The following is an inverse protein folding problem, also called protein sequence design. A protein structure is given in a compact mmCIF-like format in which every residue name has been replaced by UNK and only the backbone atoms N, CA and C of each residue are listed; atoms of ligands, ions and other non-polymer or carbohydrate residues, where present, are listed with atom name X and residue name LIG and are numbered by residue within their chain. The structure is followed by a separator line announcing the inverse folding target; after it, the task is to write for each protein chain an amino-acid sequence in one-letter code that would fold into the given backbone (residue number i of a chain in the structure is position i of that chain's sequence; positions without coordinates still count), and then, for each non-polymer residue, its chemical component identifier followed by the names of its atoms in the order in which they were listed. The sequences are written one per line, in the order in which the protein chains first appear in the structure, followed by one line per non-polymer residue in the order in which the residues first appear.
data_IF_384872198933
#
_entry.id   IF_384872198933
#
_cell.length_a   1.000
_cell.length_b   1.000
_cell.length_c   1.000
_cell.angle_alpha   90.00
_cell.angle_beta   90.00
_cell.angle_gamma   90.00
#
_symmetry.space_group_name_H-M   'P 1'
#
loop_
_entity.id
_entity.type
_entity.pdbx_description
1 polymer ?
#
# COMPACT_ATOMS: atom_id res chain seq x y z
N UNK A 1 -56.07 8.04 -23.38
CA UNK A 1 -56.44 7.31 -22.14
C UNK A 1 -55.09 6.57 -22.50
N UNK A 2 -54.25 6.52 -21.18
CA UNK A 2 -54.79 7.38 -19.64
C UNK A 2 -53.06 7.63 -19.15
N UNK A 3 -52.97 8.87 -18.93
CA UNK A 3 -52.07 9.24 -17.66
C UNK A 3 -51.03 8.53 -17.20
N UNK A 4 -49.80 8.72 -17.43
CA UNK A 4 -48.66 8.18 -16.05
C UNK A 4 -48.71 9.42 -15.29
N UNK A 5 -49.10 9.49 -14.02
CA UNK A 5 -49.19 10.70 -12.51
C UNK A 5 -47.69 10.61 -12.52
N UNK A 6 -47.54 12.12 -12.77
CA UNK A 6 -46.66 12.87 -11.55
C UNK A 6 -46.67 12.70 -10.22
N UNK A 7 -45.43 11.79 -9.59
CA UNK A 7 -45.46 11.25 -8.20
C UNK A 7 -44.14 12.21 -8.11
N UNK A 8 -43.92 13.29 -7.76
CA UNK A 8 -43.13 14.05 -6.31
C UNK A 8 -42.48 13.15 -5.57
N UNK A 9 -41.22 14.34 -5.48
CA UNK A 9 -40.01 14.17 -4.03
C UNK A 9 -40.89 13.61 -3.26
N UNK A 10 -41.03 12.52 -2.60
CA UNK A 10 -41.24 12.08 -0.90
C UNK A 10 -39.35 11.26 -0.68
N UNK A 11 -39.21 13.03 -0.16
CA UNK A 11 -37.74 12.88 0.86
C UNK A 11 -37.86 11.79 1.88
N UNK A 12 -37.40 10.51 1.35
CA UNK A 12 -37.39 9.44 3.01
C UNK A 12 -36.32 9.97 4.04
N UNK A 13 -37.48 10.37 5.05
CA UNK A 13 -37.33 11.00 6.53
C UNK A 13 -37.42 9.51 7.08
N UNK A 14 -36.18 8.72 7.24
CA UNK A 14 -35.79 7.80 7.70
C UNK A 14 -36.69 7.86 9.42
N UNK A 15 -37.65 6.78 9.47
CA UNK A 15 -38.59 6.78 11.12
C UNK A 15 -37.24 6.32 11.73
N UNK A 16 -37.11 6.66 12.80
CA UNK A 16 -36.36 6.35 13.92
C UNK A 16 -37.31 6.09 15.26
N UNK A 17 -37.93 4.65 15.26
CA UNK A 17 -38.94 4.39 16.25
C UNK A 17 -37.72 4.36 17.40
N UNK A 18 -38.21 6.03 18.26
CA UNK A 18 -37.68 6.25 19.40
C UNK A 18 -38.72 4.85 20.72
N UNK A 19 -37.89 3.99 20.95
CA UNK A 19 -38.45 3.30 22.34
C UNK A 19 -38.10 4.04 23.27
N UNK A 20 -38.94 4.69 24.17
CA UNK A 20 -38.47 5.47 25.11
C UNK A 20 -38.55 4.17 26.10
N UNK A 21 -37.39 3.95 26.85
CA UNK A 21 -36.73 3.01 28.04
C UNK A 21 -36.25 3.62 29.43
N UNK A 22 -36.21 3.52 30.80
CA UNK A 22 -36.55 4.06 32.16
C UNK A 22 -34.71 3.99 31.86
N UNK A 23 -34.34 5.30 32.33
CA UNK A 23 -33.09 4.90 33.87
C UNK A 23 -31.95 4.38 33.21
N UNK A 24 -31.64 3.92 31.73
CA UNK A 24 -30.22 3.83 31.96
C UNK A 24 -29.41 4.76 31.91
N UNK A 25 -28.04 5.43 32.03
CA UNK A 25 -27.17 6.28 31.96
C UNK A 25 -26.76 6.58 30.52
N UNK A 26 -27.22 7.87 30.09
CA UNK A 26 -26.77 7.99 28.64
C UNK A 26 -25.87 7.06 28.17
N UNK A 27 -26.12 6.43 27.20
CA UNK A 27 -24.54 5.75 26.47
C UNK A 27 -23.28 6.96 25.89
N UNK A 28 -22.20 6.60 25.49
CA UNK A 28 -21.42 7.33 24.74
C UNK A 28 -22.02 8.07 23.47
N UNK A 29 -22.69 6.84 23.24
CA UNK A 29 -23.29 7.56 21.46
C UNK A 29 -24.38 8.96 22.19
N UNK A 30 -25.23 8.77 22.65
CA UNK A 30 -26.39 9.63 23.09
C UNK A 30 -25.35 10.97 23.68
N UNK A 31 -24.72 10.92 24.70
CA UNK A 31 -24.25 12.19 24.62
C UNK A 31 -23.59 12.85 24.10
N UNK A 32 -22.97 12.05 22.66
CA UNK A 32 -22.14 12.73 21.63
C UNK A 32 -23.25 13.75 20.85
N UNK A 33 -24.40 12.76 20.23
CA UNK A 33 -25.60 13.31 20.01
C UNK A 33 -26.31 14.50 20.55
N UNK A 34 -26.51 14.70 22.22
CA UNK A 34 -26.61 15.58 22.57
C UNK A 34 -25.99 16.71 23.08
N UNK A 35 -24.25 16.58 22.84
CA UNK A 35 -23.31 17.28 22.24
C UNK A 35 -23.29 18.12 21.17
N UNK A 36 -23.46 17.58 19.96
CA UNK A 36 -24.12 17.83 18.96
C UNK A 36 -25.12 19.10 18.60
N UNK A 37 -26.26 18.53 19.22
CA UNK A 37 -27.12 19.16 19.50
C UNK A 37 -27.16 20.71 19.69
N UNK A 38 -26.30 20.53 21.11
CA UNK A 38 -26.21 22.35 21.09
C UNK A 38 -25.37 23.27 20.21
N UNK A 39 -24.54 22.53 19.28
CA UNK A 39 -23.48 23.28 18.14
C UNK A 39 -24.71 23.31 17.02
N UNK A 40 -25.90 22.51 16.58
CA UNK A 40 -27.09 22.78 15.79
C UNK A 40 -27.76 23.94 16.43
N UNK A 41 -28.51 23.70 17.60
CA UNK A 41 -29.15 24.85 17.50
C UNK A 41 -28.91 25.73 17.64
N UNK A 42 -27.70 26.25 18.09
CA UNK A 42 -26.78 27.45 18.50
C UNK A 42 -26.35 28.28 17.31
N UNK A 43 -25.80 27.01 16.51
CA UNK A 43 -25.20 27.59 15.19
C UNK A 43 -23.72 29.01 15.65
N UNK A 44 -23.22 28.80 16.60
CA UNK A 44 -22.32 29.38 17.34
C UNK A 44 -20.84 28.81 17.49
N UNK A 45 -20.05 29.47 18.23
CA UNK A 45 -18.29 28.71 18.06
C UNK A 45 -18.55 28.83 19.72
N UNK A 46 -17.81 27.99 20.88
CA UNK A 46 -17.96 27.71 21.65
C UNK A 46 -16.23 27.49 22.26
N UNK A 47 -16.35 27.91 23.15
CA UNK A 47 -14.78 27.70 24.22
C UNK A 47 -15.16 26.44 25.28
N UNK A 48 -14.25 26.16 25.56
CA UNK A 48 -13.99 24.58 26.45
C UNK A 48 -14.89 24.85 27.58
N UNK A 49 -14.51 26.22 28.21
CA UNK A 49 -15.81 26.79 29.82
C UNK A 49 -16.88 26.69 29.66
N UNK A 50 -17.12 26.99 28.11
CA UNK A 50 -18.65 27.26 27.86
C UNK A 50 -19.38 26.14 27.23
N UNK A 51 -18.52 25.14 26.74
CA UNK A 51 -19.44 23.98 26.87
C UNK A 51 -19.07 23.24 28.43
N UNK A 52 -18.08 23.42 28.82
CA UNK A 52 -18.75 22.80 30.26
C UNK A 52 -19.74 23.23 31.39
N UNK A 53 -20.14 24.21 30.98
CA UNK A 53 -21.35 25.02 31.05
C UNK A 53 -22.71 24.66 30.94
N UNK A 54 -22.83 24.01 29.36
CA UNK A 54 -23.92 24.06 28.62
C UNK A 54 -24.13 22.77 28.39
N UNK A 55 -23.28 21.30 28.38
CA UNK A 55 -23.03 20.29 28.19
C UNK A 55 -24.17 19.52 29.83
N UNK A 56 -24.21 19.90 30.95
CA UNK A 56 -24.74 19.57 32.11
C UNK A 56 -26.20 20.06 31.99
N UNK A 57 -26.73 21.05 31.05
CA UNK A 57 -27.87 21.42 30.48
C UNK A 57 -28.78 20.43 29.96
N UNK A 58 -27.73 19.47 29.05
CA UNK A 58 -28.16 19.02 27.81
C UNK A 58 -28.27 17.55 28.47
N UNK A 59 -27.55 17.52 29.96
CA UNK A 59 -28.03 15.59 30.14
C UNK A 59 -26.48 15.20 30.46
N UNK A 60 -25.35 15.77 29.65
CA UNK A 60 -23.73 15.37 29.75
C UNK A 60 -23.23 15.66 30.91
N UNK A 61 -22.16 14.73 31.13
CA UNK A 61 -21.65 14.68 32.62
C UNK A 61 -20.78 15.77 32.33
N UNK A 62 -20.72 16.76 33.23
CA UNK A 62 -19.16 17.77 33.30
C UNK A 62 -18.07 17.43 32.91
N UNK A 63 -17.50 16.07 33.59
CA UNK A 63 -16.54 15.56 33.63
C UNK A 63 -16.23 14.72 32.23
N UNK A 64 -17.37 14.32 31.51
CA UNK A 64 -17.19 13.47 30.50
C UNK A 64 -17.34 14.88 28.99
N UNK A 65 -17.26 15.63 29.13
CA UNK A 65 -17.82 16.93 27.99
C UNK A 65 -16.58 17.03 27.76
N UNK A 66 -15.11 16.85 27.90
CA UNK A 66 -14.08 17.17 27.29
C UNK A 66 -13.89 16.03 26.62
N UNK A 67 -14.08 14.67 27.11
CA UNK A 67 -13.60 13.66 26.06
C UNK A 67 -14.74 13.07 25.25
N UNK A 68 -16.17 13.74 25.70
CA UNK A 68 -16.97 13.62 24.02
C UNK A 68 -16.71 14.44 23.25
N UNK A 69 -16.28 15.65 23.46
CA UNK A 69 -15.86 16.71 22.17
C UNK A 69 -14.62 16.25 21.69
N UNK A 70 -13.43 15.95 22.67
CA UNK A 70 -12.49 15.65 21.63
C UNK A 70 -12.86 14.52 20.95
N UNK A 71 -13.64 13.37 21.44
CA UNK A 71 -14.29 12.00 20.19
C UNK A 71 -15.14 12.95 19.52
N UNK A 72 -15.91 13.87 19.58
CA UNK A 72 -16.37 14.25 18.19
C UNK A 72 -15.25 14.95 17.51
N UNK A 73 -14.39 15.74 17.48
CA UNK A 73 -13.15 15.86 17.08
C UNK A 73 -12.28 14.89 16.37
N UNK A 74 -12.30 14.02 16.77
CA UNK A 74 -11.38 12.92 16.19
C UNK A 74 -12.13 12.26 15.03
N UNK A 75 -13.67 12.44 14.87
CA UNK A 75 -14.63 11.67 13.61
C UNK A 75 -14.95 13.11 13.05
N UNK A 76 -14.02 13.89 13.22
CA UNK A 76 -14.24 15.22 12.33
C UNK A 76 -16.36 15.59 12.37
N UNK A 77 -16.45 15.45 13.52
CA UNK A 77 -18.38 16.11 13.59
C UNK A 77 -18.24 17.44 13.90
N UNK A 78 -17.02 17.68 14.61
CA UNK A 78 -17.11 19.03 15.49
C UNK A 78 -15.79 19.66 14.82
N UNK A 79 -15.72 20.74 14.24
CA UNK A 79 -14.44 21.80 13.83
C UNK A 79 -13.56 22.17 15.25
N UNK A 80 -12.48 22.22 15.33
CA UNK A 80 -11.35 22.89 16.33
C UNK A 80 -10.59 23.73 15.37
N UNK A 81 -10.52 24.84 16.39
CA UNK A 81 -9.46 25.62 15.83
C UNK A 81 -8.54 26.55 17.10
N UNK A 82 -7.58 26.91 16.69
CA UNK A 82 -7.44 27.49 17.92
C UNK A 82 -6.24 29.33 17.51
N UNK A 83 -6.92 30.11 18.18
CA UNK A 83 -7.11 31.60 17.57
C UNK A 83 -6.54 32.03 18.29
N UNK A 84 -4.93 32.73 18.52
CA UNK A 84 -4.59 33.03 19.77
C UNK A 84 -3.91 32.09 20.72
N UNK A 85 -4.98 32.77 22.06
CA UNK A 85 -4.55 32.12 23.39
C UNK A 85 -5.79 30.81 23.62
N UNK A 86 -6.89 31.07 22.60
CA UNK A 86 -8.02 30.11 23.02
C UNK A 86 -8.52 29.25 21.86
N UNK A 87 -8.89 28.08 22.70
CA UNK A 87 -9.33 27.38 21.37
C UNK A 87 -11.02 27.46 21.07
N UNK A 88 -11.45 27.57 19.88
CA UNK A 88 -12.78 27.47 19.66
C UNK A 88 -13.42 25.73 19.34
N UNK A 89 -14.35 25.45 18.95
CA UNK A 89 -15.31 24.20 18.53
C UNK A 89 -16.19 25.40 18.20
N UNK A 90 -17.05 24.40 16.97
CA UNK A 90 -18.08 24.33 16.12
C UNK A 90 -18.58 23.39 14.98
N UNK A 91 -19.13 23.06 15.54
CA UNK A 91 -20.36 22.55 13.97
C UNK A 91 -21.24 23.73 12.76
N UNK A 92 -21.05 22.63 12.01
CA UNK A 92 -21.70 23.09 10.71
C UNK A 92 -23.07 21.97 10.52
N UNK A 93 -24.33 22.38 10.53
CA UNK A 93 -25.39 21.26 9.81
C UNK A 93 -25.10 20.76 8.75
N UNK A 94 -24.69 21.25 7.91
CA UNK A 94 -23.68 20.75 6.09
C UNK A 94 -22.64 20.15 6.23
N UNK A 95 -21.95 19.84 8.04
CA UNK A 95 -20.28 19.52 7.93
C UNK A 95 -20.68 18.10 7.51
N UNK A 96 -21.45 17.28 8.33
CA UNK A 96 -21.69 15.93 7.65
C UNK A 96 -21.84 15.46 6.61
N UNK A 97 -22.68 16.46 5.64
CA UNK A 97 -23.56 15.85 4.28
C UNK A 97 -22.00 16.76 3.33
N UNK A 98 -21.08 16.91 3.95
CA UNK A 98 -20.17 17.89 2.96
C UNK A 98 -18.88 16.58 3.69
N UNK A 99 -18.15 16.04 4.18
CA UNK A 99 -17.48 15.32 4.30
C UNK A 99 -17.99 14.11 3.81
N UNK A 100 -19.60 13.28 3.95
CA UNK A 100 -19.82 12.66 3.12
C UNK A 100 -19.52 12.71 1.93
N UNK A 101 -19.90 13.60 1.22
CA UNK A 101 -19.48 13.72 -0.33
C UNK A 101 -18.04 13.69 -0.84
N UNK A 102 -17.62 14.35 -0.10
CA UNK A 102 -15.91 14.72 -0.18
C UNK A 102 -15.40 12.87 0.17
N UNK A 103 -15.61 12.22 1.15
CA UNK A 103 -15.14 10.68 0.97
C UNK A 103 -16.31 9.97 0.05
N UNK A 104 -17.14 9.92 -0.52
CA UNK A 104 -17.46 9.70 -1.62
C UNK A 104 -16.59 10.38 -2.92
N UNK A 105 -16.43 11.19 -3.37
CA UNK A 105 -15.85 11.93 -4.16
C UNK A 105 -14.69 11.24 -4.28
N UNK A 106 -13.41 10.96 -3.00
CA UNK A 106 -12.52 10.61 -3.09
C UNK A 106 -12.54 9.09 -3.57
N UNK A 107 -13.30 8.07 -2.39
CA UNK A 107 -13.49 6.53 -2.97
C UNK A 107 -13.53 6.36 -4.68
N UNK A 108 -14.78 7.55 -4.85
CA UNK A 108 -15.32 7.32 -6.62
C UNK A 108 -13.68 7.61 -7.58
N UNK A 109 -12.88 8.47 -6.99
CA UNK A 109 -12.05 8.53 -7.62
C UNK A 109 -10.89 7.55 -7.74
N UNK A 110 -10.02 7.54 -6.58
CA UNK A 110 -9.96 6.25 -6.20
C UNK A 110 -10.23 4.63 -6.92
N UNK A 111 -11.23 4.34 -6.96
CA UNK A 111 -11.78 3.26 -7.72
C UNK A 111 -11.77 3.65 -9.51
N UNK A 112 -12.17 4.95 -9.52
CA UNK A 112 -11.62 5.17 -11.04
C UNK A 112 -10.34 4.91 -11.35
N UNK A 113 -9.33 5.41 -10.73
CA UNK A 113 -7.68 5.25 -10.52
C UNK A 113 -7.41 4.00 -10.69
N UNK A 114 -7.65 2.70 -10.07
CA UNK A 114 -7.61 1.25 -9.87
C UNK A 114 -8.41 0.55 -11.07
N UNK A 115 -9.41 0.91 -11.46
CA UNK A 115 -9.76 0.73 -12.79
C UNK A 115 -9.09 0.61 -14.16
N UNK A 116 -8.54 2.20 -14.11
CA UNK A 116 -7.42 2.74 -15.14
C UNK A 116 -6.47 1.72 -15.12
N UNK A 117 -5.47 1.42 -13.65
CA UNK A 117 -4.41 0.83 -13.52
C UNK A 117 -4.70 -0.92 -13.79
N UNK A 118 -6.14 -1.05 -13.73
CA UNK A 118 -5.92 -2.59 -13.76
C UNK A 118 -5.87 -2.87 -15.28
N UNK A 119 -6.38 -2.52 -16.09
CA UNK A 119 -6.80 -2.26 -17.68
C UNK A 119 -5.29 -2.15 -17.95
N UNK A 120 -4.93 -1.61 -17.74
CA UNK A 120 -3.56 -1.06 -17.85
C UNK A 120 -2.04 -1.88 -17.73
N UNK A 121 -2.73 -2.93 -16.74
CA UNK A 121 -1.69 -3.70 -16.22
C UNK A 121 -2.24 -5.48 -17.09
N UNK A 122 -3.63 -5.54 -17.45
CA UNK A 122 -4.42 -6.59 -18.44
C UNK A 122 -3.84 -6.31 -20.01
N UNK A 123 -3.87 -4.97 -20.36
CA UNK A 123 -3.61 -4.52 -21.83
C UNK A 123 -1.46 -4.89 -21.09
N UNK A 124 -0.61 -4.40 -20.77
CA UNK A 124 0.48 -5.10 -20.23
C UNK A 124 0.40 -6.76 -20.42
N UNK A 125 -0.24 -6.80 -19.53
CA UNK A 125 -0.10 -8.79 -19.57
C UNK A 125 -0.41 -9.34 -20.72
N UNK A 126 -1.34 -8.95 -21.62
CA UNK A 126 -2.21 -9.53 -23.17
C UNK A 126 -0.86 -9.62 -24.06
N UNK A 127 0.28 -8.35 -24.23
CA UNK A 127 1.04 -7.80 -24.92
C UNK A 127 1.93 -8.67 -24.66
N UNK A 128 2.62 -8.59 -23.16
CA UNK A 128 3.83 -9.66 -22.77
C UNK A 128 3.42 -11.16 -22.99
N UNK A 129 2.11 -11.93 -22.85
CA UNK A 129 1.52 -13.05 -23.30
C UNK A 129 2.13 -13.36 -24.61
N UNK A 130 1.96 -12.02 -25.84
CA UNK A 130 1.88 -12.09 -27.04
C UNK A 130 3.51 -13.08 -27.54
N UNK A 131 3.90 -13.89 -28.11
CA UNK A 131 5.22 -14.26 -28.29
C UNK A 131 5.84 -15.23 -26.76
N UNK A 132 5.23 -15.22 -25.83
CA UNK A 132 5.41 -16.18 -24.55
C UNK A 132 4.29 -17.38 -24.15
N UNK A 133 3.81 -17.46 -25.35
CA UNK A 133 2.52 -18.63 -24.80
C UNK A 133 3.01 -19.80 -24.66
N UNK A 134 2.46 -20.43 -23.29
CA UNK A 134 2.72 -21.74 -22.88
C UNK A 134 2.88 -22.86 -24.01
N UNK A 135 3.67 -23.34 -24.10
CA UNK A 135 3.85 -24.38 -25.81
C UNK A 135 4.81 -25.25 -25.14
N UNK A 136 4.59 -26.51 -25.59
CA UNK A 136 5.79 -27.92 -25.24
C UNK A 136 6.48 -27.16 -25.91
N UNK A 137 6.92 -26.76 -27.23
CA UNK A 137 8.43 -26.11 -27.87
C UNK A 137 8.98 -24.92 -26.87
N UNK A 138 8.43 -24.58 -26.29
CA UNK A 138 9.13 -23.48 -25.55
C UNK A 138 9.31 -23.65 -24.37
N UNK A 139 8.91 -24.73 -23.45
CA UNK A 139 9.84 -25.51 -22.45
C UNK A 139 10.69 -25.85 -22.39
N UNK A 140 10.47 -26.95 -23.41
CA UNK A 140 11.60 -27.86 -24.47
C UNK A 140 12.53 -26.71 -24.99
N UNK A 141 12.38 -25.85 -25.52
CA UNK A 141 13.65 -24.84 -25.54
C UNK A 141 13.93 -23.97 -24.77
N UNK A 142 13.74 -23.73 -23.53
CA UNK A 142 14.06 -23.49 -22.13
C UNK A 142 15.02 -24.34 -21.64
N UNK A 143 14.48 -25.94 -21.39
CA UNK A 143 15.27 -26.66 -21.06
C UNK A 143 16.14 -27.00 -21.86
N UNK A 144 16.24 -26.87 -22.61
CA UNK A 144 17.69 -27.10 -23.61
C UNK A 144 18.50 -25.56 -23.47
N UNK A 145 18.26 -24.53 -23.42
CA UNK A 145 18.95 -23.64 -22.89
C UNK A 145 19.70 -23.50 -22.19
N UNK A 146 19.09 -23.78 -20.81
CA UNK A 146 19.74 -24.31 -19.57
C UNK A 146 20.48 -25.18 -19.67
N UNK A 147 20.07 -26.36 -20.21
CA UNK A 147 21.45 -27.29 -20.43
C UNK A 147 22.74 -26.92 -21.11
N UNK A 148 22.51 -26.07 -22.58
CA UNK A 148 23.68 -25.14 -23.26
C UNK A 148 24.35 -24.36 -22.26
N UNK A 149 23.56 -23.74 -21.34
CA UNK A 149 24.29 -22.72 -20.45
C UNK A 149 25.17 -23.38 -19.20
N UNK A 150 24.84 -24.51 -18.33
CA UNK A 150 25.68 -25.31 -18.22
C UNK A 150 26.87 -25.45 -18.52
N UNK A 151 26.49 -26.09 -20.06
CA UNK A 151 27.87 -27.23 -20.35
C UNK A 151 28.43 -25.90 -20.98
N UNK A 152 28.23 -24.67 -20.92
CA UNK A 152 28.85 -23.45 -21.63
C UNK A 152 30.08 -23.30 -20.29
N UNK A 153 28.94 -22.90 -19.20
CA UNK A 153 30.00 -22.95 -17.63
C UNK A 153 30.76 -24.06 -17.60
N UNK A 154 30.35 -25.15 -17.45
CA UNK A 154 31.71 -26.21 -17.55
C UNK A 154 32.86 -25.58 -18.27
N UNK A 155 32.69 -26.09 -19.32
CA UNK A 155 33.84 -25.99 -20.33
C UNK A 155 34.47 -24.79 -20.15
N UNK A 156 33.81 -23.59 -20.13
CA UNK A 156 34.54 -22.42 -19.79
C UNK A 156 35.79 -22.35 -18.49
N UNK A 157 35.08 -23.20 -17.31
CA UNK A 157 35.81 -23.17 -15.84
C UNK A 157 36.87 -24.52 -16.17
N UNK A 158 36.40 -25.18 -16.95
CA UNK A 158 37.71 -26.37 -17.91
C UNK A 158 38.88 -25.07 -18.55
N UNK A 159 38.63 -24.69 -19.18
CA UNK A 159 39.42 -23.55 -20.14
C UNK A 159 40.21 -22.81 -19.35
N UNK A 160 39.72 -22.83 -17.75
CA UNK A 160 40.46 -21.61 -17.07
C UNK A 160 41.39 -22.43 -16.57
N UNK A 161 41.30 -23.43 -16.09
CA UNK A 161 42.10 -24.46 -15.47
C UNK A 161 43.27 -25.07 -16.43
N UNK A 162 43.21 -25.02 -17.77
CA UNK A 162 43.95 -25.45 -18.75
C UNK A 162 44.82 -23.93 -19.21
N UNK A 163 44.06 -22.86 -18.92
CA UNK A 163 44.72 -21.57 -19.35
C UNK A 163 46.48 -21.17 -18.48
N UNK A 164 46.91 -21.63 -17.57
CA UNK A 164 48.10 -22.14 -17.42
C UNK A 164 49.21 -23.13 -18.55
N UNK A 165 48.81 -23.70 -19.35
CA UNK A 165 49.27 -25.22 -19.70
C UNK A 165 49.49 -24.16 -21.58
N UNK A 166 50.57 -23.40 -21.61
CA UNK A 166 50.76 -23.53 -22.50
C UNK A 166 51.72 -24.61 -23.66
N UNK A 167 51.38 -25.17 -24.52
CA UNK A 167 52.25 -25.91 -25.38
C UNK A 167 53.36 -25.98 -25.68
N UNK A 168 53.63 -24.54 -26.43
CA UNK A 168 54.46 -24.20 -26.47
C UNK A 168 55.98 -23.48 -25.50
N UNK A 169 55.41 -23.46 -24.11
CA UNK A 169 56.54 -23.77 -22.82
C UNK A 169 56.60 -25.07 -22.24
N UNK A 170 55.81 -26.08 -22.50
CA UNK A 170 55.69 -27.50 -22.40
C UNK A 170 56.84 -28.16 -23.29
N UNK A 171 56.39 -27.62 -24.80
CA UNK A 171 57.55 -28.33 -25.77
C UNK A 171 59.24 -27.68 -25.71
N UNK A 172 59.27 -26.28 -25.34
CA UNK A 172 60.64 -25.76 -24.74
C UNK A 172 60.85 -26.30 -23.31
N UNK A 173 60.30 -26.91 -22.15
CA UNK A 173 60.62 -27.65 -21.40
C UNK A 173 61.11 -28.91 -21.49
N UNK A 174 60.71 -30.12 -22.74
CA UNK A 174 61.21 -30.86 -23.30
C UNK A 174 62.34 -31.09 -23.96
N UNK A 175 62.43 -30.11 -24.69
CA UNK A 175 63.87 -30.07 -25.61
C UNK A 175 64.80 -29.16 -24.22
N UNK A 176 65.19 -28.31 -23.28
CA UNK A 176 65.58 -27.92 -22.23
C UNK A 176 65.81 -29.87 -21.55
N UNK A 177 64.81 -30.35 -21.41
CA UNK A 177 65.14 -31.83 -20.44
C UNK A 177 66.25 -32.14 -21.23
N UNK A 178 65.99 -33.00 -22.80
CA UNK A 178 66.91 -33.55 -23.75
C UNK A 178 68.21 -33.04 -23.72
N UNK A 179 68.35 -31.83 -23.46
CA UNK A 179 69.91 -31.22 -23.41
C UNK A 179 70.51 -31.47 -22.53
N UNK A 180 69.86 -31.23 -21.48
CA UNK A 180 70.23 -31.67 -20.00
C UNK A 180 70.70 -33.22 -19.81
N UNK A 181 69.87 -33.83 -19.95
CA UNK A 181 70.12 -35.09 -20.05
C UNK A 181 71.58 -35.71 -21.15
N UNK A 182 71.05 -35.19 -22.21
CA UNK A 182 72.77 -35.36 -23.01
C UNK A 182 73.96 -34.74 -22.27
N UNK A 183 73.79 -34.05 -21.98
CA UNK A 183 74.65 -33.02 -20.75
C UNK A 183 75.45 -34.15 -19.57
N UNK A 184 74.44 -34.32 -18.94
CA UNK A 184 74.64 -35.29 -18.00
C UNK A 184 75.03 -36.55 -18.47
N UNK A 185 74.94 -37.39 -19.45
CA UNK A 185 75.82 -38.68 -19.54
C UNK A 185 76.64 -38.32 -20.06
N UNK A 186 76.91 -37.12 -20.94
CA UNK A 186 78.46 -36.45 -21.63
C UNK A 186 79.27 -36.66 -20.25
N UNK A 187 78.69 -35.70 -18.87
CA UNK A 187 80.02 -35.68 -17.70
C UNK A 187 80.16 -36.81 -17.21
N UNK A 188 78.47 -37.56 -17.12
CA UNK A 188 79.33 -38.74 -16.11
C UNK A 188 79.35 -40.01 -17.50
N UNK A 189 79.55 -39.95 -18.54
CA UNK A 189 80.70 -41.24 -19.71
C UNK A 189 81.91 -41.13 -19.80
N UNK A 190 82.14 -39.82 -18.80
CA UNK A 190 83.73 -39.49 -19.13
C UNK A 190 84.71 -40.21 -18.03
N UNK A 191 84.11 -40.91 -16.91
CA UNK A 191 84.39 -41.08 -15.54
C UNK A 191 84.71 -42.59 -15.96
N UNK A 192 85.25 -42.88 -16.61
CA UNK A 192 86.59 -44.66 -16.65
C UNK A 192 87.43 -44.53 -17.54
#
# INVERSE_FOLDING_TARGET
MDFWPDCSVDFIFGVVCTVQSKKRGLSLEEKREKMLQIFYESQDFFLLKELEKLGPRKGVITQSVKDVVQSLVDDDLVSKDKIGTSVYFWSLPSCAGNQLRNVYRKLESDVQSSKRRLAELDDQCSALKKGREESDEREEALSNLKKVEKKHNELKDEMAEYADNDPAAFEAMKNAILVAHAAANRWTGGNY
#
